data_IF_648926543878
#
_entry.id   IF_648926543878
#
_cell.length_a   1.000
_cell.length_b   1.000
_cell.length_c   1.000
_cell.angle_alpha   90.00
_cell.angle_beta   90.00
_cell.angle_gamma   90.00
#
_symmetry.space_group_name_H-M   'P 1'
#
loop_
_entity.id
_entity.type
_entity.pdbx_description
1 polymer ?
#
# COMPACT_ATOMS: atom_id res chain seq x y z
N UNK A 1 1.88 28.06 58.03
CA UNK A 1 2.27 26.52 57.41
C UNK A 1 0.93 25.83 57.08
N UNK A 2 0.13 26.54 57.38
CA UNK A 2 -1.31 25.90 57.06
C UNK A 2 -1.85 26.22 55.60
N UNK A 3 -1.46 27.27 54.83
CA UNK A 3 -1.78 27.94 53.74
C UNK A 3 -1.05 27.40 52.58
N UNK A 4 0.11 26.70 53.08
CA UNK A 4 0.81 25.77 52.02
C UNK A 4 0.56 24.55 52.06
N UNK A 5 -0.28 23.99 52.90
CA UNK A 5 -0.81 23.20 52.87
C UNK A 5 -1.70 22.89 51.77
N UNK A 6 -2.44 23.97 52.16
CA UNK A 6 -4.11 24.16 51.24
C UNK A 6 -3.73 24.29 49.73
N UNK A 7 -2.70 25.20 49.78
CA UNK A 7 -2.31 25.30 48.05
C UNK A 7 -1.91 23.90 47.57
N UNK A 8 -1.16 23.52 48.46
CA UNK A 8 -0.61 22.36 48.02
C UNK A 8 -1.70 21.13 47.95
N UNK A 9 -2.97 20.82 48.73
CA UNK A 9 -3.98 20.07 48.10
C UNK A 9 -4.91 20.84 46.92
N UNK A 10 -4.72 21.93 46.91
CA UNK A 10 -5.76 22.13 45.57
C UNK A 10 -4.64 22.38 44.63
N UNK A 11 -3.31 21.90 44.54
CA UNK A 11 -2.80 21.77 43.41
C UNK A 11 -2.80 20.38 43.04
N UNK A 12 -2.62 19.78 44.08
CA UNK A 12 -3.29 17.92 44.30
C UNK A 12 -4.93 18.11 43.29
N UNK A 13 -6.02 18.29 43.89
CA UNK A 13 -7.29 18.31 43.25
C UNK A 13 -6.68 18.91 41.71
N UNK A 14 -6.68 19.92 41.47
CA UNK A 14 -6.52 20.22 40.03
C UNK A 14 -5.53 19.31 39.32
N UNK A 15 -4.30 18.75 39.68
CA UNK A 15 -3.71 17.65 38.70
C UNK A 15 -4.58 16.25 38.61
N UNK A 16 -5.15 16.01 39.69
CA UNK A 16 -6.48 14.99 39.43
C UNK A 16 -7.12 14.91 38.42
N UNK A 17 -7.87 16.10 38.05
CA UNK A 17 -9.14 16.69 37.67
C UNK A 17 -8.43 16.52 36.01
N UNK A 18 -7.40 16.92 36.12
CA UNK A 18 -7.08 16.59 34.60
C UNK A 18 -6.51 15.40 34.34
N UNK A 19 -6.15 14.73 35.09
CA UNK A 19 -5.62 13.51 34.97
C UNK A 19 -7.13 12.38 34.57
N UNK A 20 -8.16 12.72 35.16
CA UNK A 20 -9.10 12.09 34.61
C UNK A 20 -9.79 12.72 33.93
N UNK A 21 -9.83 13.81 33.20
CA UNK A 21 -10.28 14.21 31.95
C UNK A 21 -9.28 13.46 30.98
N UNK A 22 -8.14 13.29 31.03
CA UNK A 22 -7.04 12.26 30.31
C UNK A 22 -7.43 11.17 30.00
N UNK A 23 -7.89 10.62 31.26
CA UNK A 23 -8.21 8.90 31.21
C UNK A 23 -9.58 9.02 30.33
N UNK A 24 -10.38 9.72 30.87
CA UNK A 24 -11.63 9.82 29.72
C UNK A 24 -11.67 10.09 28.18
N UNK A 25 -10.96 10.60 27.94
CA UNK A 25 -10.43 11.41 26.73
C UNK A 25 -9.76 10.33 25.63
N UNK A 26 -9.01 9.74 26.71
CA UNK A 26 -8.14 8.14 26.16
C UNK A 26 -8.80 7.57 25.74
N UNK A 27 -10.25 7.21 26.70
CA UNK A 27 -11.12 5.93 26.66
C UNK A 27 -12.17 6.48 25.67
N UNK A 28 -11.97 7.59 25.08
CA UNK A 28 -13.19 8.07 24.24
C UNK A 28 -12.82 7.84 22.59
N UNK A 29 -11.58 8.32 22.62
CA UNK A 29 -10.53 8.35 21.27
C UNK A 29 -10.59 6.76 21.26
N UNK A 30 -10.01 5.97 22.34
CA UNK A 30 -9.71 4.11 21.80
C UNK A 30 -11.10 3.96 21.47
N UNK A 31 -12.35 3.99 21.69
CA UNK A 31 -13.46 3.64 21.53
C UNK A 31 -13.92 4.37 20.18
N UNK A 32 -13.47 5.88 19.86
CA UNK A 32 -14.01 5.89 18.26
C UNK A 32 -12.74 5.52 17.30
N UNK A 33 -11.96 5.33 17.46
CA UNK A 33 -10.67 4.53 16.56
C UNK A 33 -11.16 2.96 16.31
N UNK A 34 -11.62 2.26 17.54
CA UNK A 34 -11.73 1.07 17.22
C UNK A 34 -13.52 0.62 16.77
N UNK A 35 -14.36 1.84 16.69
CA UNK A 35 -15.18 1.84 15.87
C UNK A 35 -15.10 2.46 14.53
N UNK A 36 -14.43 3.10 14.09
CA UNK A 36 -13.99 4.02 12.78
C UNK A 36 -13.23 2.90 12.17
N UNK A 37 -12.24 1.93 13.05
CA UNK A 37 -11.53 0.93 12.18
C UNK A 37 -12.15 -0.34 12.10
N UNK A 38 -13.33 -0.35 12.84
CA UNK A 38 -14.44 -1.63 12.52
C UNK A 38 -15.25 -1.43 11.59
N UNK A 39 -16.05 -0.57 11.25
CA UNK A 39 -16.79 0.50 10.12
C UNK A 39 -15.47 0.50 8.91
N UNK A 40 -14.81 0.59 8.94
CA UNK A 40 -13.76 0.63 7.73
C UNK A 40 -13.47 -0.62 7.18
N UNK A 41 -13.74 -1.87 8.27
CA UNK A 41 -12.79 -3.29 8.32
C UNK A 41 -14.25 -3.97 7.61
N UNK A 42 -15.27 -3.81 8.03
CA UNK A 42 -16.79 -3.95 7.94
C UNK A 42 -16.95 -3.74 5.96
N UNK A 43 -16.74 -2.55 5.61
CA UNK A 43 -16.58 -1.64 4.28
C UNK A 43 -16.19 -2.56 3.35
N UNK A 44 -14.67 -2.60 3.92
CA UNK A 44 -13.32 -3.41 2.65
C UNK A 44 -13.72 -4.83 3.00
N UNK A 45 -14.64 -5.41 4.10
CA UNK A 45 -15.26 -6.98 4.00
C UNK A 45 -16.54 -6.78 2.65
N UNK A 46 -17.20 -5.76 2.94
CA UNK A 46 -18.38 -5.60 1.81
C UNK A 46 -17.86 -5.20 0.44
N UNK A 47 -16.69 -4.60 0.18
CA UNK A 47 -16.55 -4.29 -0.89
C UNK A 47 -15.62 -6.13 -1.30
N UNK A 48 -14.79 -6.26 -0.47
CA UNK A 48 -14.42 -7.70 -1.06
C UNK A 48 -15.69 -9.00 -0.91
N UNK A 49 -16.27 -9.01 -0.32
CA UNK A 49 -16.99 -10.07 0.12
C UNK A 49 -17.72 -9.76 -1.86
N UNK A 50 -18.66 -8.67 -2.11
CA UNK A 50 -19.10 -8.06 -3.70
C UNK A 50 -18.33 -8.57 -4.68
N UNK A 51 -17.01 -8.74 -4.59
CA UNK A 51 -15.87 -8.67 -5.70
C UNK A 51 -15.47 -10.01 -5.74
N UNK A 52 -15.87 -11.13 -4.62
CA UNK A 52 -15.81 -12.30 -4.55
C UNK A 52 -17.30 -13.68 -4.67
N UNK A 53 -18.21 -12.57 -4.30
CA UNK A 53 -19.64 -12.83 -5.07
C UNK A 53 -20.21 -12.85 -6.52
N UNK A 54 -19.36 -11.41 -6.79
CA UNK A 54 -19.56 -11.45 -8.60
C UNK A 54 -18.87 -12.47 -9.51
N UNK A 55 -17.46 -12.75 -8.72
CA UNK A 55 -16.26 -13.60 -9.49
C UNK A 55 -17.38 -14.94 -8.87
N UNK A 56 -17.53 -15.64 -7.96
CA UNK A 56 -18.23 -16.97 -7.88
C UNK A 56 -19.14 -17.01 -8.58
N UNK A 57 -20.10 -16.28 -8.98
CA UNK A 57 -21.72 -16.15 -10.06
C UNK A 57 -20.98 -16.00 -11.31
N UNK A 58 -19.86 -15.34 -11.66
CA UNK A 58 -19.38 -16.00 -12.72
C UNK A 58 -18.88 -16.98 -13.38
N UNK A 59 -18.04 -17.28 -12.47
CA UNK A 59 -17.37 -18.53 -12.27
C UNK A 59 -18.41 -20.13 -12.35
N UNK A 60 -19.66 -19.68 -11.47
CA UNK A 60 -20.71 -20.78 -11.32
C UNK A 60 -21.25 -20.84 -12.97
N UNK A 61 -21.60 -19.33 -13.36
CA UNK A 61 -21.83 -19.26 -14.77
C UNK A 61 -20.93 -19.50 -15.90
N UNK A 62 -19.58 -19.74 -15.76
CA UNK A 62 -19.13 -20.89 -16.78
C UNK A 62 -18.81 -22.07 -16.76
N UNK A 63 -19.06 -22.69 -15.14
CA UNK A 63 -19.50 -24.02 -15.19
C UNK A 63 -20.51 -24.48 -15.70
N UNK A 64 -21.68 -23.65 -15.61
CA UNK A 64 -23.09 -24.19 -16.19
C UNK A 64 -22.81 -23.69 -17.89
N UNK A 65 -22.33 -23.25 -18.25
CA UNK A 65 -22.33 -22.67 -19.90
C UNK A 65 -21.09 -23.82 -20.51
N UNK A 66 -20.11 -24.56 -19.48
CA UNK A 66 -19.58 -25.67 -20.03
C UNK A 66 -20.18 -27.05 -19.76
N UNK A 67 -21.21 -27.09 -18.56
CA UNK A 67 -21.81 -28.64 -18.61
C UNK A 67 -22.82 -28.28 -20.27
N UNK A 68 -23.24 -27.32 -20.56
CA UNK A 68 -24.59 -27.39 -21.53
C UNK A 68 -23.41 -27.03 -23.11
N UNK A 69 -22.16 -26.44 -23.21
CA UNK A 69 -21.13 -26.39 -24.27
C UNK A 69 -20.62 -27.57 -24.58
N UNK A 70 -20.53 -29.02 -25.07
CA UNK A 70 -20.47 -29.60 -25.74
C UNK A 70 -21.00 -29.58 -27.03
N UNK A 71 -20.11 -28.47 -27.88
CA UNK A 71 -20.76 -29.10 -29.63
C UNK A 71 -20.39 -27.94 -29.91
N UNK A 72 -19.26 -27.01 -30.52
CA UNK A 72 -19.06 -26.39 -31.52
C UNK A 72 -17.56 -26.02 -31.93
N UNK A 73 -16.67 -27.07 -32.51
CA UNK A 73 -15.14 -27.16 -32.80
C UNK A 73 -14.83 -25.74 -33.43
N UNK A 74 -13.36 -25.82 -33.30
CA UNK A 74 -12.22 -24.41 -33.79
C UNK A 74 -12.91 -24.47 -35.35
N UNK A 75 -13.00 -25.27 -35.88
CA UNK A 75 -13.35 -25.21 -37.62
C UNK A 75 -14.05 -24.13 -37.98
N UNK A 76 -15.77 -23.37 -37.16
CA UNK A 76 -16.43 -21.99 -37.54
C UNK A 76 -15.62 -20.73 -37.55
N UNK A 77 -14.51 -20.70 -36.47
CA UNK A 77 -13.45 -19.73 -36.40
C UNK A 77 -12.84 -19.09 -37.60
N UNK A 78 -12.45 -20.05 -38.28
CA UNK A 78 -11.69 -19.92 -39.59
C UNK A 78 -12.59 -19.68 -40.61
N UNK A 79 -13.58 -19.48 -40.75
CA UNK A 79 -14.48 -19.63 -41.36
C UNK A 79 -15.32 -18.03 -42.00
N UNK A 80 -15.05 -17.49 -40.32
CA UNK A 80 -15.15 -16.27 -40.42
C UNK A 80 -14.30 -14.87 -40.84
N UNK A 81 -12.48 -15.79 -40.61
CA UNK A 81 -11.98 -14.92 -40.95
C UNK A 81 -11.25 -14.73 -42.68
N UNK A 82 -11.84 -15.88 -43.67
CA UNK A 82 -11.20 -15.98 -44.88
C UNK A 82 -12.53 -15.26 -45.56
N UNK A 83 -13.60 -15.08 -44.80
CA UNK A 83 -14.82 -13.63 -45.70
C UNK A 83 -14.44 -12.12 -45.86
N UNK A 84 -13.87 -11.98 -44.39
CA UNK A 84 -13.11 -10.36 -44.45
C UNK A 84 -12.34 -10.20 -44.79
N UNK A 85 -11.05 -11.37 -45.19
CA UNK A 85 -10.05 -10.84 -45.92
C UNK A 85 -10.50 -10.64 -47.54
N UNK A 86 -11.32 -11.14 -48.16
CA UNK A 86 -12.21 -11.22 -49.80
C UNK A 86 -12.84 -10.11 -50.01
N UNK A 87 -13.09 -9.25 -49.09
CA UNK A 87 -14.07 -7.59 -49.24
C UNK A 87 -12.88 -6.83 -49.22
N UNK A 88 -11.74 -6.52 -48.76
CA UNK A 88 -10.91 -5.72 -48.56
C UNK A 88 -9.95 -5.55 -50.08
N UNK A 89 -10.76 -6.48 -51.10
CA UNK A 89 -9.81 -6.52 -52.13
C UNK A 89 -10.29 -6.09 -53.29
N UNK A 90 -11.22 -5.74 -53.09
CA UNK A 90 -12.75 -5.42 -54.13
C UNK A 90 -12.60 -3.74 -54.61
N UNK A 91 -11.83 -2.80 -53.31
CA UNK A 91 -12.16 -1.38 -53.44
C UNK A 91 -11.02 -0.21 -54.04
N UNK A 92 -10.77 -0.46 -55.10
CA UNK A 92 -9.28 -0.28 -55.87
C UNK A 92 -9.96 -0.31 -57.54
N UNK A 93 -10.65 0.33 -57.83
CA UNK A 93 -10.70 1.11 -59.39
C UNK A 93 -12.08 1.27 -59.85
N UNK A 94 -11.69 2.70 -59.84
CA UNK A 94 -12.94 3.27 -61.22
C UNK A 94 -13.31 4.67 -60.52
N UNK A 95 -12.76 5.83 -61.21
CA UNK A 95 -14.07 6.98 -61.15
C UNK A 95 -14.81 7.19 -62.54
N UNK A 96 -15.97 8.21 -62.01
CA UNK A 96 -16.54 8.63 -62.71
C UNK A 96 -17.63 9.36 -62.63
N UNK A 97 -17.81 10.70 -63.01
CA UNK A 97 -18.58 11.73 -63.43
C UNK A 97 -20.44 11.55 -62.99
N UNK A 98 -20.62 13.01 -62.51
CA UNK A 98 -22.22 12.80 -61.87
C UNK A 98 -23.05 13.69 -63.09
N UNK A 99 -24.23 14.22 -63.11
CA UNK A 99 -24.84 14.87 -62.26
C UNK A 99 -26.68 15.00 -62.25
N UNK A 100 -27.26 15.93 -60.82
CA UNK A 100 -28.44 17.02 -60.95
C UNK A 100 -29.22 16.70 -60.25
N UNK A 101 -30.12 17.34 -59.84
CA UNK A 101 -31.42 17.53 -59.22
C UNK A 101 -32.41 16.47 -58.14
N UNK A 102 -33.20 16.89 -56.86
CA UNK A 102 -33.52 18.40 -56.93
C UNK A 102 -34.02 17.80 -55.11
N UNK A 103 -33.77 19.27 -54.35
CA UNK A 103 -35.38 19.79 -53.48
C UNK A 103 -35.96 18.93 -52.62
N UNK A 104 -35.47 19.73 -51.06
CA UNK A 104 -36.27 20.18 -50.20
C UNK A 104 -35.63 19.82 -48.69
N UNK A 105 -35.42 20.68 -47.63
CA UNK A 105 -35.70 20.90 -46.69
C UNK A 105 -36.68 20.86 -46.31
N UNK A 106 -37.30 20.62 -44.73
CA UNK A 106 -36.22 21.21 -43.71
C UNK A 106 -36.13 20.11 -42.44
N UNK A 107 -36.04 20.69 -41.32
CA UNK A 107 -35.31 19.90 -40.10
C UNK A 107 -36.28 20.99 -39.04
N UNK A 108 -36.94 21.23 -37.86
CA UNK A 108 -36.48 20.23 -36.78
C UNK A 108 -37.88 20.38 -35.76
N UNK A 109 -37.54 18.59 -34.82
CA UNK A 109 -37.69 19.09 -33.22
C UNK A 109 -37.98 17.85 -32.49
N UNK A 110 -37.55 17.71 -31.63
CA UNK A 110 -37.32 17.16 -30.23
C UNK A 110 -38.74 16.28 -29.90
N UNK A 111 -38.73 14.84 -29.62
CA UNK A 111 -38.82 14.99 -28.15
C UNK A 111 -38.47 13.32 -27.92
N UNK A 112 -37.90 13.44 -26.60
CA UNK A 112 -37.40 12.43 -25.53
C UNK A 112 -37.08 10.59 -26.07
N UNK A 113 -36.15 10.67 -25.58
CA UNK A 113 -35.67 9.51 -25.86
C UNK A 113 -34.11 9.07 -25.01
N UNK A 114 -34.84 8.69 -23.97
CA UNK A 114 -33.56 8.61 -22.55
C UNK A 114 -33.02 6.83 -23.06
N UNK A 115 -31.87 7.31 -23.67
CA UNK A 115 -30.58 6.39 -23.56
C UNK A 115 -29.66 6.13 -23.08
N UNK A 116 -29.70 5.56 -21.84
CA UNK A 116 -28.50 5.27 -21.20
C UNK A 116 -27.50 4.35 -22.42
N UNK A 117 -26.46 5.00 -22.38
CA UNK A 117 -24.96 4.35 -23.07
C UNK A 117 -23.34 4.68 -22.33
N UNK A 118 -24.09 4.77 -20.97
CA UNK A 118 -22.43 4.68 -20.07
C UNK A 118 -22.45 3.32 -19.90
N UNK A 119 -20.81 3.06 -21.08
CA UNK A 119 -20.38 1.45 -20.90
C UNK A 119 -19.26 1.36 -21.30
N UNK A 120 -18.51 2.34 -21.97
CA UNK A 120 -17.34 2.93 -22.41
C UNK A 120 -16.37 2.98 -21.08
N UNK A 121 -16.53 2.96 -19.82
CA UNK A 121 -15.80 3.44 -18.86
C UNK A 121 -15.35 1.98 -17.74
N UNK A 122 -15.82 1.02 -18.52
CA UNK A 122 -15.34 -0.48 -17.32
C UNK A 122 -14.59 -1.18 -17.23
N UNK A 123 -13.46 -1.68 -18.79
CA UNK A 123 -12.46 -2.34 -18.92
C UNK A 123 -11.47 -1.51 -18.47
N UNK A 124 -10.68 -0.28 -18.56
CA UNK A 124 -9.62 0.12 -18.38
C UNK A 124 -9.48 0.69 -16.76
N UNK A 125 -10.51 0.81 -16.70
CA UNK A 125 -10.71 1.25 -15.07
C UNK A 125 -10.57 0.37 -14.16
N UNK A 126 -10.98 -0.51 -14.09
CA UNK A 126 -11.11 -2.11 -13.79
C UNK A 126 -9.54 -2.54 -14.26
N UNK A 127 -9.00 -2.34 -15.42
CA UNK A 127 -7.33 -3.65 -15.50
C UNK A 127 -6.61 -2.26 -14.61
N UNK A 128 -6.95 -0.72 -14.89
CA UNK A 128 -6.05 0.05 -13.87
C UNK A 128 -6.16 -0.03 -12.27
N UNK A 129 -7.64 -0.80 -12.15
CA UNK A 129 -7.47 -0.49 -10.20
C UNK A 129 -7.18 -2.12 -9.96
N UNK A 130 -7.03 -3.32 -11.04
CA UNK A 130 -6.66 -4.47 -10.99
C UNK A 130 -4.87 -4.30 -10.76
N UNK A 131 -4.26 -3.33 -11.15
CA UNK A 131 -3.14 -3.34 -11.78
C UNK A 131 -2.07 -2.56 -10.56
N UNK A 132 -3.12 -1.69 -10.05
CA UNK A 132 -2.88 -1.02 -8.78
C UNK A 132 -2.74 -1.63 -7.62
N UNK A 133 -3.91 -2.79 -7.09
CA UNK A 133 -3.44 -3.86 -6.02
C UNK A 133 -2.73 -4.83 -6.20
N UNK A 134 -2.36 -5.43 -7.31
CA UNK A 134 -1.12 -5.98 -7.66
C UNK A 134 -0.15 -5.46 -7.37
N UNK A 135 0.47 -4.48 -7.68
CA UNK A 135 1.43 -3.40 -7.24
C UNK A 135 1.55 -3.93 -5.88
N UNK A 136 0.54 -2.90 -5.28
CA UNK A 136 0.09 -3.09 -3.76
C UNK A 136 0.67 -4.56 -2.79
N UNK A 137 -0.16 -5.85 -3.52
CA UNK A 137 -0.40 -6.83 -3.20
C UNK A 137 1.46 -7.54 -2.95
N UNK A 138 2.27 -7.18 -3.83
CA UNK A 138 3.56 -7.55 -4.43
C UNK A 138 4.48 -6.65 -3.46
N UNK A 139 3.78 -5.31 -2.77
CA UNK A 139 4.85 -4.46 -2.02
C UNK A 139 4.36 -4.96 -0.46
N UNK A 140 3.18 -5.31 -0.36
CA UNK A 140 2.85 -6.06 0.99
C UNK A 140 3.58 -7.54 0.97
N UNK A 141 3.71 -8.76 0.31
CA UNK A 141 4.34 -9.82 0.29
C UNK A 141 5.52 -9.96 0.30
N UNK A 142 6.30 -8.50 0.07
CA UNK A 142 8.13 -7.64 -0.23
C UNK A 142 8.27 -7.79 1.84
N UNK A 143 7.12 -6.66 1.96
CA UNK A 143 7.04 -6.21 3.36
C UNK A 143 7.19 -7.27 4.23
N UNK A 144 6.41 -8.06 4.23
CA UNK A 144 6.08 -9.76 5.18
C UNK A 144 7.41 -9.80 5.57
N UNK A 145 7.94 -10.27 4.35
CA UNK A 145 9.34 -11.01 4.66
C UNK A 145 10.42 -10.29 4.75
N UNK A 146 10.58 -8.83 4.74
CA UNK A 146 11.74 -7.96 5.00
C UNK A 146 11.36 -7.36 6.65
N UNK A 147 10.02 -7.93 7.13
CA UNK A 147 9.48 -6.99 8.70
C UNK A 147 9.94 -8.48 9.09
N UNK A 148 9.65 -9.83 8.78
CA UNK A 148 10.32 -10.84 9.55
C UNK A 148 11.63 -11.06 9.46
N UNK A 149 12.65 -10.83 9.09
CA UNK A 149 14.08 -10.48 8.57
C UNK A 149 14.30 -9.44 9.70
N UNK A 150 13.88 -8.29 9.40
CA UNK A 150 14.21 -7.79 10.85
C UNK A 150 14.15 -7.78 11.76
N UNK A 151 12.57 -8.66 12.21
CA UNK A 151 12.35 -8.92 13.37
C UNK A 151 13.33 -10.29 13.80
N UNK A 152 13.52 -10.71 13.35
CA UNK A 152 14.20 -12.16 13.31
C UNK A 152 15.68 -11.44 13.91
N UNK A 153 15.88 -10.45 13.19
CA UNK A 153 17.36 -9.72 13.73
C UNK A 153 17.30 -9.12 14.73
N UNK A 154 16.17 -8.56 14.83
CA UNK A 154 16.41 -7.65 16.36
C UNK A 154 15.80 -8.13 17.47
N UNK A 155 15.52 -9.59 16.96
CA UNK A 155 14.53 -9.87 18.22
C UNK A 155 15.59 -10.57 19.71
N UNK A 156 15.43 -10.30 20.55
CA UNK A 156 16.20 -10.34 21.82
C UNK A 156 16.94 -9.21 22.32
N UNK A 157 17.41 -8.46 21.39
CA UNK A 157 18.36 -7.02 21.80
C UNK A 157 17.54 -5.71 20.92
N UNK A 158 16.71 -5.71 20.28
CA UNK A 158 15.93 -4.87 20.17
C UNK A 158 16.15 -3.22 21.35
N UNK A 159 16.32 -3.71 22.28
CA UNK A 159 16.11 -2.37 23.38
C UNK A 159 17.75 -2.31 23.78
N UNK A 160 18.81 -3.09 22.84
CA UNK A 160 19.66 -2.90 23.65
C UNK A 160 20.84 -2.29 22.20
N UNK A 161 21.10 -1.14 22.37
CA UNK A 161 21.62 -0.09 21.30
C UNK A 161 23.09 -0.95 20.65
N UNK A 162 24.00 -1.08 22.21
CA UNK A 162 25.33 -1.96 21.30
C UNK A 162 25.03 -3.30 20.77
N UNK A 163 24.03 -4.39 20.60
CA UNK A 163 23.97 -5.17 20.49
C UNK A 163 23.33 -5.34 19.33
N UNK A 164 22.74 -4.04 18.90
CA UNK A 164 21.91 -3.50 17.13
C UNK A 164 23.26 -3.20 16.67
N UNK A 165 23.96 -1.99 17.10
CA UNK A 165 25.32 -1.57 16.57
C UNK A 165 26.48 -2.23 16.16
N UNK A 166 26.60 -3.51 16.81
CA UNK A 166 27.53 -4.63 16.67
C UNK A 166 27.32 -5.64 15.74
N UNK A 167 25.53 -5.66 15.24
CA UNK A 167 25.55 -7.06 14.32
C UNK A 167 24.43 -5.89 13.11
N UNK A 168 24.63 -4.81 13.18
CA UNK A 168 23.80 -3.87 11.87
C UNK A 168 24.07 -4.69 10.60
N UNK A 169 25.33 -5.33 10.51
CA UNK A 169 26.04 -5.52 8.82
C UNK A 169 24.95 -6.85 8.66
N UNK A 170 24.70 -7.92 9.34
CA UNK A 170 23.79 -8.86 8.82
C UNK A 170 22.50 -8.28 8.44
N UNK A 171 22.10 -7.22 8.75
CA UNK A 171 20.45 -7.14 8.27
C UNK A 171 20.43 -5.91 7.33
N UNK A 172 21.45 -4.92 6.72
CA UNK A 172 22.30 -3.85 5.98
C UNK A 172 22.42 -4.54 4.35
N UNK A 173 23.36 -5.90 4.93
CA UNK A 173 23.98 -6.41 3.51
C UNK A 173 25.79 -6.13 3.57
N UNK A 174 26.44 -6.66 2.67
CA UNK A 174 27.55 -6.02 2.36
C UNK A 174 27.70 -4.66 1.11
N UNK A 175 26.56 -4.40 1.03
CA UNK A 175 26.34 -3.31 -0.13
C UNK A 175 26.02 -2.22 0.76
N UNK A 176 26.02 -2.07 1.45
CA UNK A 176 25.66 -0.91 2.68
C UNK A 176 26.90 -0.05 3.19
N UNK A 177 28.31 -0.50 2.86
CA UNK A 177 28.79 0.09 3.02
C UNK A 177 29.50 -0.09 4.44
N UNK A 178 28.79 -0.76 5.20
CA UNK A 178 28.63 -0.83 6.80
C UNK A 178 29.84 -1.67 7.54
N UNK A 179 30.42 -0.95 8.57
CA UNK A 179 31.88 -1.89 8.91
C UNK A 179 31.31 -2.71 10.01
N UNK A 180 31.65 -3.90 10.11
CA UNK A 180 30.79 -4.29 11.60
C UNK A 180 31.70 -3.95 12.84
N UNK A 181 31.38 -3.46 14.22
CA UNK A 181 32.02 -3.08 15.52
C UNK A 181 31.67 -4.03 16.16
N UNK A 182 33.03 -5.04 17.04
CA UNK A 182 32.85 -6.11 17.89
C UNK A 182 32.47 -5.04 18.98
N UNK A 183 32.02 -5.97 20.27
CA UNK A 183 31.57 -5.05 21.27
C UNK A 183 32.21 -4.58 21.86
N UNK A 184 33.36 -5.38 21.93
CA UNK A 184 34.68 -4.46 22.70
C UNK A 184 34.74 -3.37 22.55
N UNK A 185 34.67 -2.86 21.22
CA UNK A 185 34.84 -1.20 20.76
C UNK A 185 33.89 -0.16 20.64
N UNK A 186 32.44 -0.80 21.56
CA UNK A 186 30.83 -0.31 22.49
C UNK A 186 31.27 -0.17 23.85
N UNK A 187 32.63 -0.41 24.68
CA UNK A 187 32.30 -0.36 25.81
C UNK A 187 32.07 1.50 26.48
N UNK A 188 32.80 1.51 25.45
CA UNK A 188 32.40 3.41 26.34
C UNK A 188 30.82 4.05 25.25
N UNK A 189 30.64 5.16 26.27
CA UNK A 189 29.38 5.98 25.66
C UNK A 189 29.64 6.82 24.63
N UNK A 190 30.80 6.85 24.67
CA UNK A 190 31.23 7.98 23.28
C UNK A 190 31.26 7.29 22.12
N UNK A 191 32.21 5.71 22.21
CA UNK A 191 32.03 4.90 21.11
C UNK A 191 30.64 4.91 20.54
N UNK A 192 29.78 4.47 21.23
CA UNK A 192 28.41 4.13 21.35
C UNK A 192 27.96 4.97 20.40
N UNK A 193 27.72 6.49 20.79
CA UNK A 193 27.19 7.66 20.22
C UNK A 193 28.21 7.51 18.77
N UNK A 194 29.53 7.82 18.84
CA UNK A 194 29.65 7.76 17.57
C UNK A 194 28.95 6.30 16.83
N UNK A 195 29.46 5.83 16.77
CA UNK A 195 28.53 4.32 15.87
C UNK A 195 27.07 4.20 15.60
N UNK A 196 26.63 4.85 16.94
CA UNK A 196 25.22 5.19 16.15
C UNK A 196 25.03 6.68 15.33
N UNK A 197 26.03 7.57 15.35
CA UNK A 197 25.41 8.83 14.66
C UNK A 197 26.21 8.16 13.02
N UNK A 198 27.05 7.26 13.13
CA UNK A 198 27.29 6.77 11.83
C UNK A 198 26.54 5.80 11.50
N UNK A 199 25.15 4.89 12.08
CA UNK A 199 24.65 3.68 11.61
C UNK A 199 23.47 4.64 10.98
N UNK A 200 22.62 5.76 11.67
CA UNK A 200 21.86 6.68 11.38
C UNK A 200 22.08 6.85 9.89
N UNK A 201 22.99 7.73 9.72
CA UNK A 201 23.57 7.89 8.21
C UNK A 201 23.56 6.99 6.88
N UNK A 202 23.57 5.82 7.42
CA UNK A 202 23.35 4.54 6.44
C UNK A 202 22.62 4.63 6.25
N UNK A 203 21.45 3.93 7.37
CA UNK A 203 19.54 3.92 7.49
C UNK A 203 18.66 4.86 6.69
N UNK A 204 19.42 6.34 6.88
CA UNK A 204 18.73 7.52 6.94
C UNK A 204 18.05 7.57 5.20
N UNK A 205 16.70 7.45 4.94
CA UNK A 205 16.02 7.23 3.69
C UNK A 205 16.36 8.86 2.44
N UNK A 206 16.95 9.91 3.07
CA UNK A 206 17.67 10.41 2.30
C UNK A 206 18.86 10.33 1.53
N UNK A 207 19.95 9.50 2.48
CA UNK A 207 21.29 8.64 1.61
C UNK A 207 21.04 7.73 1.11
N UNK A 208 20.04 7.13 1.88
CA UNK A 208 19.46 5.69 0.47
C UNK A 208 19.14 6.10 -0.63
N UNK A 209 17.99 7.17 -1.04
CA UNK A 209 17.41 7.77 -2.28
C UNK A 209 18.54 8.14 -3.06
N UNK A 210 20.05 8.75 -2.64
CA UNK A 210 21.08 9.21 -3.22
C UNK A 210 21.90 8.17 -3.75
N UNK A 211 21.77 6.68 -2.92
CA UNK A 211 22.40 5.66 -3.82
C UNK A 211 21.55 4.89 -4.68
N UNK A 212 20.23 4.93 -4.57
CA UNK A 212 19.58 4.56 -5.13
C UNK A 212 18.98 3.23 -5.20
N UNK A 213 18.85 2.94 -3.99
CA UNK A 213 18.54 1.64 -2.86
C UNK A 213 17.54 1.18 -3.17
N UNK A 214 17.27 -0.06 -3.40
CA UNK A 214 16.30 -0.90 -4.14
C UNK A 214 14.75 -0.14 -2.70
N UNK A 215 13.74 -0.82 -3.11
CA UNK A 215 12.34 -0.56 -2.54
C UNK A 215 12.84 -1.21 -1.19
N UNK A 216 13.21 -2.49 -1.38
CA UNK A 216 13.37 -3.34 -0.57
C UNK A 216 14.44 -2.80 0.80
N UNK A 217 15.31 -2.22 0.12
CA UNK A 217 16.72 -1.71 1.16
C UNK A 217 16.05 -0.90 1.89
N UNK A 218 15.60 0.28 0.96
CA UNK A 218 14.61 1.78 2.02
C UNK A 218 13.61 1.07 3.37
N UNK A 219 12.77 0.28 2.58
CA UNK A 219 12.01 -0.49 3.60
C UNK A 219 12.90 -0.67 4.88
N UNK A 220 13.84 -2.08 4.81
CA UNK A 220 14.67 -2.27 5.73
C UNK A 220 14.82 -1.45 6.41
N UNK A 221 15.84 -0.33 6.20
CA UNK A 221 16.73 0.62 6.73
C UNK A 221 15.48 1.65 7.28
N UNK A 222 14.42 1.32 7.28
CA UNK A 222 13.10 2.94 7.42
C UNK A 222 13.24 1.79 9.12
N UNK A 223 12.83 0.54 8.92
CA UNK A 223 12.50 -0.19 10.48
C UNK A 223 13.90 -0.56 10.99
N UNK A 224 15.16 -0.49 10.60
CA UNK A 224 16.39 -0.46 11.42
C UNK A 224 16.51 0.92 11.55
N UNK A 225 16.47 2.28 11.52
CA UNK A 225 16.22 3.36 11.68
C UNK A 225 15.24 3.59 13.01
N UNK A 226 13.73 3.10 13.00
CA UNK A 226 13.14 3.21 14.08
C UNK A 226 13.77 2.63 15.50
N UNK A 227 13.87 1.24 15.38
CA UNK A 227 14.76 0.26 16.04
C UNK A 227 16.01 0.91 17.16
N UNK A 228 16.68 1.22 16.08
CA UNK A 228 18.35 2.05 16.34
C UNK A 228 17.24 3.54 17.32
N UNK A 229 16.66 4.56 16.81
CA UNK A 229 15.96 5.29 17.27
C UNK A 229 15.48 4.91 18.72
N UNK A 230 14.73 3.75 18.99
CA UNK A 230 14.01 3.33 20.58
C UNK A 230 15.15 3.25 21.41
N UNK A 231 16.06 1.99 20.95
CA UNK A 231 17.19 1.39 21.78
C UNK A 231 17.98 3.19 21.79
N UNK A 232 18.17 3.52 21.53
CA UNK A 232 19.72 5.43 21.71
C UNK A 232 18.02 5.95 22.92
N UNK A 233 17.05 6.08 22.69
CA UNK A 233 16.43 6.75 23.38
C UNK A 233 16.43 6.11 25.07
N UNK A 234 16.55 4.93 24.67
CA UNK A 234 16.74 3.89 25.89
C UNK A 234 18.11 3.82 26.80
N UNK A 235 19.29 3.83 26.21
CA UNK A 235 20.18 4.34 26.40
C UNK A 235 20.74 5.11 27.06
N UNK A 236 19.73 6.88 26.51
CA UNK A 236 20.04 7.81 27.13
C UNK A 236 19.29 7.89 28.04
N UNK A 237 18.35 7.69 28.44
CA UNK A 237 17.56 7.56 29.56
C UNK A 237 18.10 6.66 30.81
N UNK A 238 18.92 5.43 30.17
CA UNK A 238 20.01 4.60 31.62
C UNK A 238 21.13 5.97 31.50
N UNK A 239 21.80 6.33 30.74
CA UNK A 239 22.89 7.22 31.11
C UNK A 239 22.57 8.61 32.32
N UNK A 240 21.49 9.08 32.27
CA UNK A 240 20.94 10.19 33.16
C UNK A 240 19.98 9.98 34.28
#
# INVERSE_FOLDING_TARGET
MEERRRTKVRGMEKERIVVERAIREARERAFAEAQERAEKAAAERAATGAHQRVMAEARERLEKACAEGNGKSAAEKASMEAKLKAERAADQQYKGSGPSNSSKYPSPSIHDGRYSGGNGESVERCKATLERNQRTAERARLAETLDADVKRWSSGKERNLRALLSTLQYILGPDSGWQPIPLTDLISTAAVKKAYRKATLFVHPDKLQQRGASIQQKYTCEKVFDLLKDAWNKFSAEEW
#
